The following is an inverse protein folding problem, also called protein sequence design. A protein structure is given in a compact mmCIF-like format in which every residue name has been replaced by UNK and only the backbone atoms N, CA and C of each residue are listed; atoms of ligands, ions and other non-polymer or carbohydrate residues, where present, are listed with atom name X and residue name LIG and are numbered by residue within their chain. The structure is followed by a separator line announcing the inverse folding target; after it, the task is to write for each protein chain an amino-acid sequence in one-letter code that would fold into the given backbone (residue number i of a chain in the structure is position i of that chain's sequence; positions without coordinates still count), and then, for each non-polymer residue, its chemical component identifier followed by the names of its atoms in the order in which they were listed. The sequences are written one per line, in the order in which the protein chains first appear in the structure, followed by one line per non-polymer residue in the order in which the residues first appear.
data_IF_599436544526
#
_entry.id   IF_599436544526
#
_cell.length_a   1.000
_cell.length_b   1.000
_cell.length_c   1.000
_cell.angle_alpha   90.00
_cell.angle_beta   90.00
_cell.angle_gamma   90.00
#
_symmetry.space_group_name_H-M   'P 1'
#
loop_
_entity.id
_entity.type
_entity.pdbx_description
1 polymer ?
#
# COMPACT_ATOMS: atom_id res chain seq x y z
N UNK A 1 -14.77 22.14 -5.07
CA UNK A 1 -14.59 20.38 -5.01
C UNK A 1 -13.32 20.29 -4.95
N UNK A 2 -13.09 20.29 -6.91
CA UNK A 2 -12.26 19.61 -7.37
C UNK A 2 -11.02 20.22 -7.34
N UNK A 3 -10.91 21.33 -6.84
CA UNK A 3 -9.55 22.63 -6.51
C UNK A 3 -9.17 21.66 -5.33
N UNK A 4 -9.89 21.51 -4.52
CA UNK A 4 -8.78 20.49 -3.17
C UNK A 4 -8.76 19.39 -3.74
N UNK A 5 -9.39 18.68 -4.42
CA UNK A 5 -8.77 17.25 -4.65
C UNK A 5 -7.46 16.92 -5.02
N UNK A 6 -7.44 18.04 -6.51
CA UNK A 6 -6.35 18.04 -7.26
C UNK A 6 -5.14 18.84 -6.42
N UNK A 7 -5.44 19.72 -5.52
CA UNK A 7 -4.33 19.91 -4.17
C UNK A 7 -3.60 18.79 -4.12
N UNK A 8 -4.95 17.66 -3.48
CA UNK A 8 -3.95 17.04 -2.25
C UNK A 8 -3.71 15.61 -3.12
N UNK A 9 -4.19 14.96 -4.39
CA UNK A 9 -4.01 14.29 -5.58
C UNK A 9 -2.25 15.14 -5.67
N UNK A 10 -1.94 15.98 -5.96
CA UNK A 10 -0.60 16.76 -6.43
C UNK A 10 0.08 16.82 -5.16
N UNK A 11 -0.68 16.74 -4.06
CA UNK A 11 0.17 16.95 -2.70
C UNK A 11 0.64 15.40 -3.07
N UNK A 12 0.38 14.39 -2.75
CA UNK A 12 0.24 12.71 -3.02
C UNK A 12 1.51 12.65 -4.23
N UNK A 13 1.20 13.08 -5.20
CA UNK A 13 2.14 12.76 -6.34
C UNK A 13 3.54 13.50 -6.48
N UNK A 14 3.86 14.57 -5.26
CA UNK A 14 4.89 14.95 -4.96
C UNK A 14 5.71 14.42 -4.42
N UNK A 15 4.89 13.86 -3.26
CA UNK A 15 5.71 12.71 -2.00
C UNK A 15 6.23 11.54 -2.63
N UNK A 16 5.35 11.33 -3.66
CA UNK A 16 5.37 10.07 -4.29
C UNK A 16 7.12 11.03 -5.26
N UNK A 17 6.83 11.89 -6.18
CA UNK A 17 8.30 11.84 -6.52
C UNK A 17 10.23 12.36 -5.63
N UNK A 18 9.18 12.84 -4.87
CA UNK A 18 10.26 12.93 -3.65
C UNK A 18 10.87 11.63 -2.85
N UNK A 19 10.05 10.25 -3.49
CA UNK A 19 10.90 9.30 -2.89
C UNK A 19 10.26 9.08 -1.33
N UNK A 20 9.31 9.64 -0.73
CA UNK A 20 8.27 9.30 0.56
C UNK A 20 8.20 7.62 0.44
N UNK A 21 7.58 7.44 -0.70
CA UNK A 21 7.50 5.83 -1.13
C UNK A 21 8.19 4.79 -0.52
N UNK A 22 9.77 5.28 -1.22
CA UNK A 22 10.75 4.35 -1.33
C UNK A 22 11.34 4.12 0.43
N UNK A 23 11.64 5.28 1.48
CA UNK A 23 11.51 6.19 2.27
C UNK A 23 10.77 4.62 3.02
N UNK A 24 9.69 5.05 3.33
CA UNK A 24 8.64 3.95 3.39
C UNK A 24 9.16 3.03 3.54
N UNK A 25 9.03 2.41 2.30
CA UNK A 25 9.25 1.26 1.66
C UNK A 25 10.79 0.22 2.41
N UNK A 26 11.41 1.41 2.61
CA UNK A 26 12.97 0.99 3.44
C UNK A 26 12.70 0.35 4.94
N UNK A 27 11.55 1.80 5.59
CA UNK A 27 11.39 1.79 6.48
C UNK A 27 10.47 -0.03 6.88
N UNK A 28 9.26 -0.23 6.19
CA UNK A 28 8.99 -1.77 6.09
C UNK A 28 9.32 -2.54 5.85
N UNK A 29 10.65 -3.01 5.42
CA UNK A 29 11.46 -3.75 4.62
C UNK A 29 11.20 -4.89 5.91
N UNK A 30 11.81 -4.70 6.96
CA UNK A 30 12.33 -5.30 8.08
C UNK A 30 11.20 -5.73 8.91
N UNK A 31 9.53 -5.26 8.55
CA UNK A 31 8.48 -5.77 9.16
C UNK A 31 8.36 -7.31 7.94
N UNK A 32 8.24 -6.87 6.77
CA UNK A 32 7.85 -7.84 5.59
C UNK A 32 8.88 -9.12 5.94
N UNK A 33 9.75 -8.85 5.68
CA UNK A 33 10.94 -10.12 6.16
C UNK A 33 10.79 -11.01 7.61
N UNK A 34 9.93 -10.30 8.58
CA UNK A 34 10.01 -11.11 9.57
C UNK A 34 8.59 -11.73 9.84
N UNK A 35 7.60 -11.34 8.96
CA UNK A 35 6.12 -11.44 8.48
C UNK A 35 6.51 -12.39 7.55
N UNK A 36 7.10 -12.46 6.99
CA UNK A 36 7.31 -13.72 5.32
C UNK A 36 8.57 -14.52 5.40
N UNK A 37 8.43 -15.20 6.74
CA UNK A 37 10.03 -15.76 6.52
C UNK A 37 10.09 -16.83 5.38
N UNK A 38 9.18 -17.58 4.76
CA UNK A 38 9.10 -18.35 3.53
C UNK A 38 9.91 -17.55 2.21
N UNK A 39 10.16 -15.99 2.36
CA UNK A 39 10.31 -14.85 1.07
C UNK A 39 12.06 -15.15 1.55
N UNK A 40 13.03 -15.82 0.76
CA UNK A 40 14.70 -15.04 0.55
C UNK A 40 14.81 -13.95 0.90
N UNK A 41 15.58 -13.75 1.91
CA UNK A 41 16.40 -12.69 2.19
C UNK A 41 16.85 -11.97 0.74
N UNK A 42 16.65 -10.55 0.23
CA UNK A 42 17.06 -10.37 -1.16
C UNK A 42 16.14 -10.50 -2.49
N UNK A 43 15.48 -11.17 -2.13
CA UNK A 43 14.12 -11.74 -3.31
C UNK A 43 13.40 -10.14 -3.65
N UNK A 44 13.11 -10.16 -5.57
CA UNK A 44 12.32 -8.64 -5.32
C UNK A 44 11.01 -8.90 -5.16
N UNK A 45 10.77 -10.04 -4.28
CA UNK A 45 9.12 -10.86 -4.09
C UNK A 45 8.74 -9.43 -2.51
N UNK A 46 10.04 -8.97 -1.55
CA UNK A 46 9.69 -7.99 -0.58
C UNK A 46 10.11 -6.90 -0.81
N UNK A 47 10.74 -6.88 -1.86
CA UNK A 47 10.83 -5.35 -2.34
C UNK A 47 9.23 -4.59 -2.78
N UNK A 48 8.38 -5.31 -4.04
CA UNK A 48 7.49 -5.20 -4.38
C UNK A 48 6.06 -5.13 -3.63
N UNK A 49 6.05 -6.44 -2.71
CA UNK A 49 5.05 -6.36 -1.75
C UNK A 49 5.25 -4.78 -0.74
N UNK A 50 6.41 -4.53 -0.31
CA UNK A 50 6.60 -3.41 0.33
C UNK A 50 6.09 -1.90 -0.04
N UNK A 51 6.91 -2.15 -1.95
CA UNK A 51 6.25 -0.85 -2.38
C UNK A 51 4.73 -0.90 -2.33
N UNK A 52 4.30 -1.47 -2.20
CA UNK A 52 2.88 -2.51 -2.80
C UNK A 52 2.29 -1.28 -1.68
N UNK A 53 2.29 -1.55 -0.69
CA UNK A 53 1.83 -1.88 0.61
C UNK A 53 1.76 -0.06 0.96
N UNK A 54 3.46 0.20 0.45
CA UNK A 54 3.20 1.91 0.73
C UNK A 54 2.71 2.71 -0.13
N UNK A 55 2.64 2.32 -1.12
CA UNK A 55 1.71 2.57 -2.47
C UNK A 55 0.00 3.14 -2.01
N UNK A 56 -0.33 2.16 -1.46
CA UNK A 56 -1.89 1.53 -0.68
C UNK A 56 -2.12 3.24 0.10
N UNK A 57 -1.00 2.33 1.37
CA UNK A 57 -0.81 3.58 3.14
C UNK A 57 -1.27 4.85 2.26
N UNK A 58 -0.33 5.55 1.28
CA UNK A 58 -0.30 6.90 0.77
C UNK A 58 -1.28 7.01 -0.22
N UNK A 59 -2.43 6.28 -0.34
CA UNK A 59 -3.74 6.62 -1.38
C UNK A 59 -2.91 6.62 -2.93
N UNK A 60 -2.16 5.64 -2.88
CA UNK A 60 -1.43 5.90 -4.63
C UNK A 60 -2.15 4.66 -5.21
N UNK A 61 -3.26 4.48 -4.96
CA UNK A 61 -3.85 3.21 -5.15
C UNK A 61 -3.97 2.16 -6.76
N UNK A 62 -3.85 4.04 -7.44
CA UNK A 62 -3.99 3.45 -9.26
C UNK A 62 -2.13 3.09 -9.28
N UNK A 63 -1.42 3.69 -8.53
CA UNK A 63 0.09 2.74 -8.79
C UNK A 63 0.01 1.54 -8.05
N UNK A 64 -0.45 0.89 -7.22
CA UNK A 64 -0.39 -0.18 -6.35
C UNK A 64 -0.74 -1.43 -6.76
N UNK A 65 -1.99 -1.20 -7.52
CA UNK A 65 -2.47 -2.31 -8.36
C UNK A 65 -1.31 -2.93 -9.26
N UNK A 66 -0.46 -2.26 -10.13
CA UNK A 66 0.71 -3.16 -11.20
C UNK A 66 1.14 -3.56 -10.18
N UNK A 67 1.80 -2.87 -9.46
CA UNK A 67 3.15 -3.26 -8.24
C UNK A 67 2.83 -4.94 -7.90
N UNK A 68 1.57 -4.76 -7.14
CA UNK A 68 0.95 -5.53 -6.40
C UNK A 68 0.50 -7.15 -7.42
N UNK A 69 0.51 -6.81 -8.45
CA UNK A 69 0.48 -8.34 -9.78
C UNK A 69 1.72 -8.60 -10.17
N UNK A 70 2.94 -7.99 -9.53
CA UNK A 70 4.10 -8.18 -10.12
C UNK A 70 4.78 -9.13 -8.76
N UNK A 71 4.64 -8.58 -7.76
CA UNK A 71 4.51 -8.56 -6.40
C UNK A 71 3.88 -10.33 -5.93
N UNK A 72 3.11 -10.23 -7.12
CA UNK A 72 2.17 -11.86 -6.83
C UNK A 72 2.80 -13.04 -7.90
N UNK A 73 3.60 -12.32 -8.57
CA UNK A 73 4.19 -13.43 -9.73
C UNK A 73 5.81 -13.65 -8.83
N UNK A 74 6.08 -12.62 -8.26
CA UNK A 74 7.62 -13.24 -7.62
C UNK A 74 7.29 -14.02 -6.82
N UNK A 75 6.07 -13.92 -6.01
CA UNK A 75 5.78 -15.21 -4.76
C UNK A 75 5.46 -16.48 -5.64
N UNK A 76 4.79 -16.25 -6.66
CA UNK A 76 4.73 -17.70 -7.42
C UNK A 76 5.88 -18.16 -7.97
N UNK A 77 6.71 -17.46 -8.29
CA UNK A 77 8.43 -18.22 -8.67
C UNK A 77 9.12 -19.13 -7.00
N UNK A 78 8.54 -18.54 -5.86
CA UNK A 78 9.13 -19.18 -4.82
C UNK A 78 7.80 -20.41 -4.16
N UNK A 79 6.56 -20.24 -4.93
CA UNK A 79 5.52 -21.11 -4.89
C UNK A 79 6.31 -22.56 -4.93
N UNK A 80 6.32 -23.90 -4.03
CA UNK A 80 5.95 -24.89 -4.76
C UNK A 80 5.32 -25.54 -5.55
N UNK A 81 4.03 -25.55 -4.91
CA UNK A 81 2.25 -25.74 -5.48
C UNK A 81 1.90 -24.55 -5.99
N UNK A 82 1.92 -24.79 -7.63
CA UNK A 82 1.15 -23.69 -8.91
C UNK A 82 0.16 -23.56 -8.78
N UNK A 83 -0.75 -24.64 -7.56
CA UNK A 83 -2.33 -24.66 -8.09
C UNK A 83 -2.87 -24.33 -5.96
N UNK A 84 -2.00 -23.98 -5.45
CA UNK A 84 -2.29 -23.47 -4.10
C UNK A 84 -1.46 -22.59 -3.46
N UNK A 85 -1.90 -21.70 -2.67
CA UNK A 85 -1.58 -20.20 -3.07
C UNK A 85 -0.58 -20.39 -1.55
N UNK A 86 0.56 -19.98 -1.59
CA UNK A 86 1.34 -19.78 -0.40
C UNK A 86 1.20 -18.87 0.54
N UNK A 87 1.55 -19.36 2.00
CA UNK A 87 1.21 -18.49 2.66
C UNK A 87 1.87 -16.59 2.40
N UNK A 88 2.87 -16.58 1.96
CA UNK A 88 2.67 -15.35 1.70
C UNK A 88 2.56 -14.99 0.53
N UNK A 89 1.60 -15.89 -0.29
CA UNK A 89 0.53 -15.35 -1.19
C UNK A 89 -0.74 -14.63 -0.30
N UNK A 90 -1.16 -15.55 0.70
CA UNK A 90 -2.28 -15.44 1.70
C UNK A 90 -1.88 -14.26 2.50
N UNK A 91 -1.18 -13.97 3.10
CA UNK A 91 -0.30 -13.02 3.97
C UNK A 91 -0.38 -11.53 2.50
N UNK A 92 -0.03 -11.50 1.65
CA UNK A 92 -0.40 -10.30 0.53
C UNK A 92 -1.80 -9.93 0.22
N UNK A 93 -1.91 -10.88 0.15
CA UNK A 93 -3.95 -10.71 -0.18
C UNK A 93 -4.33 -10.16 0.83
N UNK A 94 -4.15 -10.98 2.08
CA UNK A 94 -4.81 -10.26 3.50
C UNK A 94 -4.42 -8.76 3.80
N UNK A 95 -3.57 -8.05 3.52
CA UNK A 95 -2.94 -7.20 3.60
C UNK A 95 -3.76 -6.06 2.60
N UNK A 96 -3.26 -6.57 1.46
CA UNK A 96 -3.78 -5.91 0.69
C UNK A 96 -5.80 -5.37 0.53
N UNK A 97 -6.27 -6.74 0.74
CA UNK A 97 -7.95 -6.78 1.41
C UNK A 97 -8.19 -5.74 3.13
N UNK A 98 -6.88 -5.67 3.38
CA UNK A 98 -7.48 -5.07 5.01
C UNK A 98 -7.28 -3.25 4.72
N UNK A 99 -6.76 -2.95 3.30
CA UNK A 99 -6.69 -1.77 3.17
C UNK A 99 -6.29 -0.71 3.94
N UNK A 100 -5.47 -0.98 4.59
CA UNK A 100 -4.63 -0.46 5.91
C UNK A 100 -4.08 1.05 5.13
N UNK A 101 -5.08 1.98 5.61
CA UNK A 101 -4.88 3.28 4.77
C UNK A 101 -4.40 4.13 6.12
N UNK A 102 -3.45 4.54 5.94
CA UNK A 102 -2.78 5.43 7.15
C UNK A 102 -3.53 7.31 6.60
N UNK A 103 -3.45 7.10 5.61
CA UNK A 103 -4.18 8.83 6.18
C UNK A 103 -5.39 8.52 4.72
N UNK A 104 -6.74 8.29 5.38
CA UNK A 104 -8.12 8.04 4.57
C UNK A 104 -8.69 9.55 3.72
N UNK A 105 -7.78 9.86 3.19
CA UNK A 105 -8.07 10.79 2.04
C UNK A 105 -9.26 10.89 1.64
N UNK A 106 -9.33 10.22 0.88
CA UNK A 106 -10.95 9.74 0.20
C UNK A 106 -12.27 9.66 1.56
N UNK A 107 -11.86 9.38 2.65
CA UNK A 107 -13.08 9.86 3.60
C UNK A 107 -13.04 10.98 4.14
N UNK A 108 -11.84 11.79 4.49
CA UNK A 108 -11.77 13.26 4.48
C UNK A 108 -12.56 13.86 3.39
N UNK A 109 -12.27 13.63 2.40
CA UNK A 109 -13.02 14.75 1.34
C UNK A 109 -14.78 13.93 1.21
N UNK A 110 -14.95 12.88 1.43
CA UNK A 110 -16.92 12.07 1.54
C UNK A 110 -17.47 13.30 2.65
N UNK A 111 -16.95 13.25 3.68
CA UNK A 111 -16.66 13.54 5.18
C UNK A 111 -16.97 15.72 4.70
N UNK A 112 -16.15 15.90 4.09
CA UNK A 112 -16.03 17.59 3.72
C UNK A 112 -17.00 17.47 2.96
N UNK A 113 -17.15 16.44 1.87
CA UNK A 113 -18.85 17.24 0.82
C UNK A 113 -20.34 17.04 1.63
N UNK A 114 -20.24 15.81 2.74
CA UNK A 114 -21.17 16.11 3.88
C UNK A 114 -21.52 17.05 4.92
N UNK A 115 -20.61 17.80 4.63
CA UNK A 115 -20.97 19.11 5.56
C UNK A 115 -20.15 19.36 7.05
N UNK A 116 -19.16 18.16 7.20
CA UNK A 116 -18.37 17.54 8.72
C UNK A 116 -17.81 19.10 8.69
N UNK A 117 -18.02 19.17 9.99
CA UNK A 117 -17.35 20.52 10.88
C UNK A 117 -15.89 20.48 10.55
N UNK A 118 -15.22 19.05 11.04
CA UNK A 118 -13.97 18.81 11.08
C UNK A 118 -13.80 17.31 10.11
N UNK A 119 -13.78 17.09 8.61
CA UNK A 119 -13.65 15.93 8.37
C UNK A 119 -12.00 15.33 8.77
N UNK A 120 -11.25 15.80 9.22
CA UNK A 120 -10.02 15.05 9.36
C UNK A 120 -10.24 14.57 10.97
N UNK A 121 -11.49 14.74 11.68
CA UNK A 121 -11.27 13.63 13.09
C UNK A 121 -10.99 12.49 12.82
N UNK A 122 -11.60 11.73 11.70
CA UNK A 122 -11.30 10.22 11.36
C UNK A 122 -9.30 10.41 11.10
N UNK A 123 -8.54 10.30 11.97
CA UNK A 123 -7.30 10.46 11.23
C UNK A 123 -6.78 9.23 11.37
N UNK A 124 -7.25 8.32 12.75
CA UNK A 124 -6.69 6.75 12.76
C UNK A 124 -7.30 5.93 11.95
N UNK A 125 -6.55 4.77 11.51
CA UNK A 125 -7.02 3.65 10.89
C UNK A 125 -8.00 2.82 11.46
N UNK A 126 -9.00 2.43 10.80
CA UNK A 126 -10.11 1.33 11.21
C UNK A 126 -9.44 -0.08 10.47
#
# INVERSE_FOLDING_TARGET
LFGTLTLWLGLLRIAERAGLVDALARALGPLFRRLMPEVPAGHPAIGLITLNFAANMLGLDNAATPIGLRAMRELQTLNPSSDTASNAQILFLVLNASSLTLLPVSIFMYRAQQGAPDPTLVFLPI
#
